data_IF_436304174662
#
_entry.id   IF_436304174662
#
_cell.length_a   1.000
_cell.length_b   1.000
_cell.length_c   1.000
_cell.angle_alpha   90.00
_cell.angle_beta   90.00
_cell.angle_gamma   90.00
#
_symmetry.space_group_name_H-M   'P 1'
#
loop_
_entity.id
_entity.type
_entity.pdbx_description
1 polymer ?
#
# COMPACT_ATOMS: atom_id res chain seq x y z
N UNK A 1 -11.23 19.12 4.61
CA UNK A 1 -10.28 18.02 4.63
C UNK A 1 -8.85 18.29 4.39
N UNK A 2 -7.72 18.64 5.19
CA UNK A 2 -6.32 17.97 5.06
C UNK A 2 -5.83 16.87 4.00
N UNK A 3 -5.19 16.89 2.91
CA UNK A 3 -4.52 15.95 2.16
C UNK A 3 -3.24 15.83 2.95
N UNK A 4 -3.07 14.34 3.92
CA UNK A 4 -1.55 14.03 4.77
C UNK A 4 -0.39 13.99 3.41
N UNK A 5 0.86 14.11 3.87
CA UNK A 5 2.41 13.84 3.59
C UNK A 5 2.16 12.44 3.10
N UNK A 6 1.40 11.58 3.89
CA UNK A 6 0.98 9.90 3.48
C UNK A 6 0.52 9.57 2.52
N UNK A 7 -0.99 10.75 2.68
CA UNK A 7 -1.52 10.52 1.17
C UNK A 7 -0.97 10.39 0.00
N UNK A 8 -0.64 11.45 -0.29
CA UNK A 8 0.52 12.26 -1.15
C UNK A 8 1.62 10.99 -1.94
N UNK A 9 2.33 10.63 -0.95
CA UNK A 9 3.77 9.62 -0.99
C UNK A 9 2.74 8.10 -1.69
N UNK A 10 1.80 7.90 -1.57
CA UNK A 10 0.92 6.63 -1.57
C UNK A 10 0.24 7.05 -3.19
N UNK A 11 -0.09 8.12 -2.94
CA UNK A 11 -1.02 8.56 -4.44
C UNK A 11 0.25 8.64 -5.29
N UNK A 12 1.04 9.41 -5.27
CA UNK A 12 2.23 8.77 -6.31
C UNK A 12 2.76 7.70 -6.25
N UNK A 13 2.92 6.79 -5.67
CA UNK A 13 3.26 5.35 -5.88
C UNK A 13 2.56 4.54 -6.83
N UNK A 14 0.88 4.75 -6.58
CA UNK A 14 0.41 4.26 -7.37
C UNK A 14 0.20 4.78 -8.89
N UNK A 15 0.25 6.08 -8.85
CA UNK A 15 0.39 7.13 -10.18
C UNK A 15 1.43 6.25 -11.28
N UNK A 16 2.48 5.89 -10.45
CA UNK A 16 3.73 5.39 -11.00
C UNK A 16 3.17 3.99 -11.32
N UNK A 17 2.80 3.25 -10.64
CA UNK A 17 2.35 1.69 -11.03
C UNK A 17 1.01 1.74 -12.01
N UNK A 18 0.61 2.98 -11.83
CA UNK A 18 -0.45 2.54 -13.36
C UNK A 18 0.16 3.51 -14.77
N UNK A 19 1.20 4.44 -14.89
CA UNK A 19 2.19 4.94 -15.82
C UNK A 19 2.97 3.40 -16.31
N UNK A 20 3.38 2.40 -15.67
CA UNK A 20 4.72 1.77 -15.49
C UNK A 20 4.07 0.27 -15.25
N UNK A 21 3.30 -0.44 -14.94
CA UNK A 21 2.91 -1.71 -14.05
C UNK A 21 1.62 -2.19 -13.83
N UNK A 22 0.83 -1.66 -14.63
CA UNK A 22 -0.81 -1.52 -14.49
C UNK A 22 -1.41 -3.03 -13.98
N UNK A 23 -1.35 -4.54 -14.05
CA UNK A 23 -1.08 -5.72 -13.51
C UNK A 23 -0.48 -5.58 -12.26
N UNK A 24 0.56 -4.69 -12.30
CA UNK A 24 0.61 -5.07 -10.34
C UNK A 24 -0.02 -3.94 -9.82
N UNK A 25 -0.38 -2.58 -10.07
CA UNK A 25 -1.12 -2.14 -9.20
C UNK A 25 -2.90 -2.19 -9.42
N UNK A 26 -3.03 -3.47 -10.07
CA UNK A 26 -4.50 -4.13 -9.83
C UNK A 26 -4.29 -5.29 -8.98
N UNK A 27 -3.59 -5.98 -8.30
CA UNK A 27 -2.76 -6.54 -7.37
C UNK A 27 -2.82 -5.82 -5.93
N UNK A 28 -1.88 -4.69 -5.82
CA UNK A 28 -2.02 -4.27 -5.14
C UNK A 28 -2.77 -2.99 -4.82
N UNK A 29 -4.08 -2.66 -5.55
CA UNK A 29 -4.80 -2.50 -4.85
C UNK A 29 -6.13 -3.66 -4.45
N UNK A 30 -5.82 -4.60 -5.49
CA UNK A 30 -7.04 -6.02 -4.83
C UNK A 30 -6.64 -6.24 -3.26
N UNK A 31 -5.15 -6.21 -2.63
CA UNK A 31 -4.34 -6.70 -0.86
C UNK A 31 -4.85 -5.54 -0.32
N UNK A 32 -5.22 -3.80 -0.87
CA UNK A 32 -5.32 -2.82 -0.01
C UNK A 32 -6.65 -2.87 0.84
N UNK A 33 -7.74 -3.09 -0.55
CA UNK A 33 -8.85 -3.24 -0.14
C UNK A 33 -9.08 -4.31 0.71
N UNK A 34 -8.29 -5.99 0.45
CA UNK A 34 -8.88 -6.78 1.64
C UNK A 34 -8.39 -6.57 3.00
N UNK A 35 -7.40 -5.67 3.05
CA UNK A 35 -6.90 -5.27 4.27
C UNK A 35 -7.52 -3.92 4.86
N UNK A 36 -8.00 -3.30 4.34
CA UNK A 36 -9.16 -2.32 4.59
C UNK A 36 -10.56 -3.06 4.99
N UNK A 37 -10.72 -3.76 4.57
CA UNK A 37 -12.14 -5.02 5.16
C UNK A 37 -12.07 -5.03 6.47
N UNK A 38 -10.90 -5.18 7.35
CA UNK A 38 -10.37 -5.43 8.50
C UNK A 38 -10.90 -3.92 9.66
N UNK A 39 -11.25 -2.84 9.47
CA UNK A 39 -11.88 -1.86 9.59
C UNK A 39 -11.32 -0.88 9.66
N UNK A 40 -11.55 0.78 10.71
CA UNK A 40 -11.14 1.86 10.33
C UNK A 40 -10.18 2.18 11.02
N UNK A 41 -9.22 1.21 12.04
CA UNK A 41 -8.08 1.23 12.86
C UNK A 41 -7.07 1.38 12.01
N UNK A 42 -7.36 0.33 10.52
CA UNK A 42 -5.76 0.04 9.82
C UNK A 42 -5.74 1.44 9.35
N UNK A 43 -3.75 1.69 9.36
CA UNK A 43 -3.36 2.35 8.75
C UNK A 43 -2.31 2.17 7.56
N UNK A 44 -2.31 2.74 6.57
CA UNK A 44 -1.09 2.28 5.48
C UNK A 44 -0.54 3.72 5.93
N UNK A 45 1.17 3.67 5.21
CA UNK A 45 2.02 4.39 5.12
C UNK A 45 3.12 3.84 3.85
N UNK A 46 3.80 4.89 3.07
CA UNK A 46 4.73 4.62 1.88
C UNK A 46 6.19 4.69 3.29
N UNK A 47 6.73 3.39 2.85
CA UNK A 47 8.27 2.91 3.53
C UNK A 47 8.64 1.36 2.85
N UNK A 48 10.14 1.67 2.59
CA UNK A 48 10.96 0.64 1.60
C UNK A 48 10.75 0.54 0.46
N UNK A 49 9.81 1.44 -0.17
CA UNK A 49 9.19 1.23 -2.06
C UNK A 49 8.16 0.67 -1.98
N UNK A 50 7.30 0.32 -0.50
CA UNK A 50 5.72 -0.66 -0.80
C UNK A 50 5.17 0.68 0.12
N UNK A 51 3.73 -0.22 0.55
CA UNK A 51 2.70 0.21 1.50
C UNK A 51 3.04 -0.75 2.74
N UNK A 52 2.93 0.04 4.22
CA UNK A 52 3.34 -0.80 5.19
C UNK A 52 1.79 -0.66 5.83
N UNK A 53 1.13 -1.79 6.40
CA UNK A 53 0.03 -1.66 7.14
C UNK A 53 0.11 -1.45 8.55
N UNK A 54 -0.46 -1.20 9.26
CA UNK A 54 -0.47 -1.10 10.74
C UNK A 54 -1.96 -0.84 11.52
N UNK A 55 -1.99 -1.53 12.81
CA UNK A 55 -3.22 -1.53 13.27
C UNK A 55 -2.47 -0.96 14.84
N UNK A 56 -3.63 0.33 15.33
CA UNK A 56 -2.90 0.65 16.79
C UNK A 56 -1.47 1.12 16.59
N UNK A 57 -0.66 1.19 15.57
CA UNK A 57 0.53 1.58 15.88
C UNK A 57 1.19 0.71 15.63
N UNK A 58 0.91 -0.57 15.64
CA UNK A 58 1.60 -1.72 15.29
C UNK A 58 1.99 -2.07 13.79
N UNK A 59 3.08 -2.67 13.13
CA UNK A 59 2.89 -2.64 11.97
C UNK A 59 2.42 -3.95 11.59
N UNK A 60 1.88 -4.62 10.87
CA UNK A 60 1.29 -6.31 10.63
C UNK A 60 1.91 -6.87 9.53
N UNK A 61 2.38 -5.71 8.51
CA UNK A 61 2.62 -6.09 6.63
C UNK A 61 2.48 -5.61 6.23
N UNK A 62 2.79 -5.89 5.39
CA UNK A 62 2.97 -4.41 3.94
C UNK A 62 2.75 -5.27 2.44
N UNK A 63 2.66 -4.85 1.60
CA UNK A 63 2.86 -5.11 0.09
C UNK A 63 3.49 -3.71 -0.99
N UNK A 64 4.48 -4.63 -1.80
CA UNK A 64 5.37 -4.57 -2.56
C UNK A 64 5.83 -4.71 -4.05
N UNK A 65 6.02 -3.53 -4.78
CA UNK A 65 6.02 -3.89 -6.61
C UNK A 65 7.22 -4.08 -6.31
N UNK A 66 7.75 -5.58 -6.82
CA UNK A 66 8.51 -6.08 -7.15
C UNK A 66 9.33 -5.93 -9.01
N UNK A 67 10.58 -6.16 -9.37
CA UNK A 67 10.89 -6.17 -10.72
C UNK A 67 9.35 -6.93 -12.07
N UNK A 68 8.85 -8.42 -11.29
CA UNK A 68 8.15 -9.37 -11.65
C UNK A 68 7.36 -9.68 -11.42
N UNK A 69 7.27 -9.43 -9.87
CA UNK A 69 6.03 -10.20 -8.55
C UNK A 69 5.65 -9.06 -8.04
N UNK A 70 4.57 -9.00 -7.53
CA UNK A 70 3.97 -8.31 -5.94
C UNK A 70 4.07 -9.65 -4.95
N UNK A 71 4.26 -9.06 -3.99
CA UNK A 71 4.72 -9.53 -2.83
C UNK A 71 3.92 -8.75 -1.39
N UNK A 72 2.84 -9.47 -0.39
CA UNK A 72 2.50 -9.45 0.55
C UNK A 72 3.60 -9.57 1.77
N UNK A 73 3.92 -9.27 2.62
CA UNK A 73 4.58 -9.62 3.75
C UNK A 73 3.96 -9.23 5.34
N UNK A 74 4.29 -10.42 6.33
CA UNK A 74 3.89 -10.22 7.23
C UNK A 74 4.89 -9.94 8.34
N UNK A 75 4.68 -9.20 9.44
CA UNK A 75 5.79 -9.12 10.26
C UNK A 75 5.59 -9.54 11.33
#
# INVERSE_FOLDING_TARGET
MSVTVTDRCIQGFLDDLAATKAHQLEIIQACRRLVFELGPAVKERMMYGGIMFSLKSQDFGGVFASKNHVSFEFS
#
